data_IF_802890118726
#
_entry.id   IF_802890118726
#
_cell.length_a   1.000
_cell.length_b   1.000
_cell.length_c   1.000
_cell.angle_alpha   90.00
_cell.angle_beta   90.00
_cell.angle_gamma   90.00
#
_symmetry.space_group_name_H-M   'P 1'
#
loop_
_entity.id
_entity.type
_entity.pdbx_description
1 polymer ?
#
# COMPACT_ATOMS: atom_id res chain seq x y z
N UNK A 1 -5.34 16.63 -22.07
CA UNK A 1 -4.92 17.51 -21.37
C UNK A 1 -4.81 17.89 -19.80
N UNK A 2 -4.06 18.83 -18.98
CA UNK A 2 -4.95 19.17 -17.74
C UNK A 2 -6.14 19.14 -17.29
N UNK A 3 -6.73 18.83 -16.50
CA UNK A 3 -7.55 18.81 -16.09
C UNK A 3 -7.93 18.99 -14.48
N UNK A 4 -8.98 19.24 -13.65
CA UNK A 4 -9.08 19.34 -12.68
C UNK A 4 -9.13 18.24 -11.57
N UNK A 5 -9.80 17.40 -12.01
CA UNK A 5 -9.68 15.73 -10.84
C UNK A 5 -8.07 15.70 -11.51
N UNK A 6 -7.62 15.85 -12.32
CA UNK A 6 -6.25 15.37 -12.51
C UNK A 6 -4.84 16.28 -12.29
N UNK A 7 -5.51 17.41 -11.46
CA UNK A 7 -4.72 18.08 -10.85
C UNK A 7 -4.98 18.07 -9.33
N UNK A 8 -6.36 17.59 -8.61
CA UNK A 8 -6.91 17.56 -7.40
C UNK A 8 -5.98 15.51 -7.29
N UNK A 9 -6.24 14.86 -8.04
CA UNK A 9 -5.48 13.63 -7.96
C UNK A 9 -3.86 13.63 -7.56
N UNK A 10 -2.89 14.54 -8.38
CA UNK A 10 -1.52 14.77 -8.36
C UNK A 10 -1.27 15.43 -7.04
N UNK A 11 -1.98 16.73 -6.54
CA UNK A 11 -2.03 17.40 -5.28
C UNK A 11 -2.12 16.32 -4.03
N UNK A 12 -3.29 15.28 -3.97
CA UNK A 12 -3.63 14.25 -3.14
C UNK A 12 -2.48 13.53 -3.15
N UNK A 13 -2.27 13.22 -4.27
CA UNK A 13 -0.78 12.29 -4.05
C UNK A 13 0.42 13.00 -3.51
N UNK A 14 0.76 14.08 -3.92
CA UNK A 14 1.99 14.63 -2.96
C UNK A 14 1.54 15.04 -1.68
N UNK A 15 0.29 15.33 -1.50
CA UNK A 15 0.14 15.68 -0.02
C UNK A 15 0.19 13.87 0.67
N UNK A 16 -0.14 13.17 0.08
CA UNK A 16 -0.07 11.75 1.32
C UNK A 16 1.44 11.30 1.02
N UNK A 17 2.35 12.27 0.57
CA UNK A 17 3.91 11.68 0.73
C UNK A 17 4.11 13.16 1.81
N UNK A 18 3.70 13.96 1.75
CA UNK A 18 3.78 15.04 2.43
C UNK A 18 3.54 14.77 4.31
N UNK A 19 2.60 13.85 4.08
CA UNK A 19 2.16 13.65 5.18
C UNK A 19 3.08 12.30 5.88
N UNK A 20 3.47 11.33 5.57
CA UNK A 20 4.46 10.75 5.67
C UNK A 20 5.85 10.95 5.93
N UNK A 21 6.05 11.73 5.56
CA UNK A 21 7.35 12.55 5.78
C UNK A 21 7.47 13.26 7.16
N UNK A 22 6.47 13.46 6.76
CA UNK A 22 5.82 14.53 8.32
C UNK A 22 5.92 13.45 9.80
N UNK A 23 4.96 12.74 9.62
CA UNK A 23 4.99 11.51 10.38
C UNK A 23 6.51 11.01 10.69
N UNK A 24 7.51 10.05 9.93
CA UNK A 24 8.52 10.07 9.79
C UNK A 24 9.52 11.36 10.67
N UNK A 25 9.34 12.21 9.66
CA UNK A 25 10.18 13.28 11.05
C UNK A 25 9.45 13.76 12.68
N UNK A 26 8.87 13.77 12.34
CA UNK A 26 8.17 14.23 13.91
C UNK A 26 7.90 13.07 14.76
N UNK A 27 7.88 12.29 14.15
CA UNK A 27 8.09 10.63 15.54
C UNK A 27 9.69 10.65 15.31
N UNK A 28 10.57 10.57 14.69
CA UNK A 28 11.91 9.79 14.61
C UNK A 28 11.67 8.62 14.52
N UNK A 29 10.39 7.86 13.51
CA UNK A 29 10.20 6.67 13.27
C UNK A 29 9.86 6.27 12.01
N UNK A 30 10.20 4.73 11.28
CA UNK A 30 9.83 4.70 10.74
C UNK A 30 8.89 3.29 10.87
N UNK A 31 8.98 2.86 12.03
CA UNK A 31 7.80 1.81 12.48
C UNK A 31 6.32 2.12 12.12
N UNK A 32 5.33 1.32 11.75
CA UNK A 32 4.17 0.95 11.24
C UNK A 32 4.03 1.01 9.61
N UNK A 33 5.19 1.67 8.94
CA UNK A 33 5.33 2.04 7.43
C UNK A 33 6.16 0.62 7.41
N UNK A 34 5.30 0.10 5.68
CA UNK A 34 6.26 -1.54 5.47
C UNK A 34 7.30 -0.46 4.05
N UNK A 35 8.38 -1.32 4.64
CA UNK A 35 9.76 -1.14 3.45
C UNK A 35 9.41 -1.62 2.01
N UNK A 36 9.13 -2.22 2.40
CA UNK A 36 8.48 -3.28 1.07
C UNK A 36 7.74 -2.34 -0.21
N UNK A 37 6.71 -1.66 0.86
CA UNK A 37 5.42 -0.78 0.11
C UNK A 37 6.28 -0.07 -0.71
N UNK A 38 7.25 0.95 -0.26
CA UNK A 38 8.17 2.21 0.01
C UNK A 38 8.63 1.83 -1.06
N UNK A 39 9.69 0.43 -1.35
CA UNK A 39 10.78 0.36 -2.17
C UNK A 39 9.97 0.24 -3.53
N UNK A 40 8.95 -0.76 -3.28
CA UNK A 40 8.15 -1.02 -4.93
C UNK A 40 7.64 0.48 -5.29
N UNK A 41 7.24 1.65 -4.89
CA UNK A 41 6.89 2.92 -4.85
C UNK A 41 8.00 3.42 -5.72
N UNK A 42 9.38 3.54 -5.21
CA UNK A 42 10.59 4.11 -5.98
C UNK A 42 10.76 3.49 -6.71
N UNK A 43 10.49 2.36 -7.26
CA UNK A 43 10.61 1.04 -8.76
C UNK A 43 9.58 1.82 -9.40
N UNK A 44 8.24 1.76 -9.14
CA UNK A 44 7.48 2.70 -10.08
C UNK A 44 8.05 4.00 -10.50
N UNK A 45 8.09 4.63 -9.58
CA UNK A 45 8.41 6.19 -10.43
C UNK A 45 9.82 5.65 -11.01
N UNK A 46 11.11 5.29 -10.77
CA UNK A 46 12.22 5.41 -11.87
C UNK A 46 11.63 4.76 -13.15
N UNK A 47 11.07 3.69 -12.95
CA UNK A 47 10.61 2.38 -14.20
C UNK A 47 9.89 3.84 -14.78
N UNK A 48 8.89 4.62 -14.46
CA UNK A 48 7.31 5.17 -14.98
C UNK A 48 7.99 6.67 -15.93
N UNK A 49 9.13 6.89 -15.02
CA UNK A 49 9.47 8.64 -15.17
C UNK A 49 11.03 8.43 -16.15
N UNK A 50 10.95 7.43 -16.72
CA UNK A 50 12.64 6.76 -17.78
C UNK A 50 12.32 8.05 -18.65
N UNK A 51 11.28 8.74 -19.25
CA UNK A 51 11.12 9.91 -20.43
C UNK A 51 11.58 11.22 -19.93
N UNK A 52 11.92 11.23 -18.58
CA UNK A 52 12.63 12.50 -17.99
C UNK A 52 14.00 12.77 -18.73
N UNK A 53 14.40 11.92 -19.07
CA UNK A 53 16.26 11.49 -20.07
C UNK A 53 15.90 12.02 -21.59
N UNK A 54 14.67 12.07 -21.72
CA UNK A 54 15.13 12.18 -23.52
C UNK A 54 13.69 13.53 -23.54
N UNK A 55 12.82 13.74 -23.20
CA UNK A 55 11.96 14.81 -23.13
C UNK A 55 12.05 16.29 -22.53
N UNK A 56 11.63 17.13 -23.13
CA UNK A 56 12.08 18.58 -22.95
C UNK A 56 11.31 19.06 -21.66
N UNK A 57 12.38 19.20 -20.84
CA UNK A 57 11.76 19.58 -19.47
C UNK A 57 10.86 20.63 -19.54
N UNK A 58 10.80 22.03 -20.65
CA UNK A 58 10.02 22.77 -20.48
C UNK A 58 8.61 22.82 -21.31
N UNK A 59 8.64 22.00 -22.01
CA UNK A 59 7.40 21.50 -22.31
C UNK A 59 6.29 21.21 -21.62
N UNK A 60 6.46 21.07 -20.26
CA UNK A 60 5.03 21.08 -19.05
C UNK A 60 6.04 21.18 -17.81
N UNK A 61 6.00 22.45 -17.47
CA UNK A 61 6.85 22.56 -16.22
C UNK A 61 6.17 21.39 -14.81
N UNK A 62 5.24 21.72 -14.73
CA UNK A 62 3.96 20.96 -14.00
C UNK A 62 4.43 19.04 -13.49
N UNK A 63 4.56 18.36 -15.34
CA UNK A 63 4.77 17.30 -15.37
C UNK A 63 6.36 16.79 -14.60
N UNK A 64 7.22 17.71 -15.39
CA UNK A 64 9.01 17.63 -14.92
C UNK A 64 8.83 17.72 -13.45
N UNK A 65 8.39 18.96 -12.85
CA UNK A 65 8.64 19.13 -11.21
C UNK A 65 7.54 17.96 -10.58
N UNK A 66 6.73 17.67 -11.00
CA UNK A 66 6.29 16.20 -10.12
C UNK A 66 7.05 14.98 -10.27
N UNK A 67 7.47 14.90 -11.25
CA UNK A 67 8.38 13.55 -11.61
C UNK A 67 9.47 13.36 -10.97
N UNK A 68 9.98 14.45 -11.25
CA UNK A 68 11.48 14.99 -9.89
C UNK A 68 11.14 14.94 -8.42
N UNK A 69 10.12 15.43 -7.63
CA UNK A 69 9.52 15.35 -6.39
C UNK A 69 9.17 13.85 -6.21
N UNK A 70 8.58 13.55 -7.52
CA UNK A 70 8.25 11.65 -6.42
C UNK A 70 9.08 11.03 -6.50
N UNK A 71 10.24 10.82 -7.36
CA UNK A 71 11.54 10.29 -7.56
C UNK A 71 12.33 10.81 -6.29
N UNK A 72 12.74 11.98 -5.82
CA UNK A 72 13.02 12.57 -5.26
C UNK A 72 12.90 11.83 -3.74
N UNK A 73 11.60 12.03 -3.14
CA UNK A 73 11.01 12.31 -2.25
C UNK A 73 10.90 10.83 -1.85
N UNK A 74 10.44 9.41 -2.71
CA UNK A 74 10.45 8.17 -2.90
C UNK A 74 11.73 7.83 -2.36
N UNK A 75 12.85 7.92 -2.83
CA UNK A 75 14.16 7.75 -2.37
C UNK A 75 14.71 8.72 -0.89
N UNK A 76 14.69 9.82 -0.60
CA UNK A 76 14.48 10.28 0.52
C UNK A 76 13.90 9.33 1.72
N UNK A 77 12.54 8.90 1.64
CA UNK A 77 11.83 7.58 2.48
C UNK A 77 12.54 6.80 2.64
N UNK A 78 13.02 6.18 1.26
CA UNK A 78 14.12 4.91 1.14
C UNK A 78 15.17 4.92 2.58
N UNK A 79 16.28 6.63 1.65
CA UNK A 79 17.08 6.68 2.70
C UNK A 79 16.94 6.79 3.99
N UNK A 80 15.68 7.86 4.62
CA UNK A 80 15.26 7.69 6.09
C UNK A 80 15.39 6.32 6.62
N UNK A 81 14.04 5.68 5.95
CA UNK A 81 14.15 4.03 6.52
C UNK A 81 15.28 2.58 6.35
N UNK A 82 16.47 3.37 5.67
CA UNK A 82 17.51 2.71 5.84
C UNK A 82 18.69 3.18 6.52
N UNK A 83 18.96 4.04 7.03
CA UNK A 83 20.06 5.30 7.65
C UNK A 83 19.17 5.51 8.82
N UNK A 84 18.73 6.88 9.07
CA UNK A 84 18.01 7.24 9.79
C UNK A 84 17.34 6.71 11.40
N UNK A 85 16.36 6.27 10.48
CA UNK A 85 15.27 4.99 11.23
C UNK A 85 15.79 3.74 11.23
N UNK A 86 16.75 3.52 10.65
CA UNK A 86 16.76 1.74 10.96
C UNK A 86 16.46 1.12 11.80
N UNK A 87 16.74 1.69 13.00
CA UNK A 87 16.17 0.52 14.11
C UNK A 87 14.93 0.57 14.47
N UNK A 88 14.15 1.45 13.99
CA UNK A 88 13.01 1.35 14.34
C UNK A 88 12.02 0.35 13.29
N UNK A 89 12.44 0.04 12.50
CA UNK A 89 11.99 -1.55 11.42
C UNK A 89 11.94 -2.36 11.81
N UNK A 90 11.41 -3.24 12.07
CA UNK A 90 10.96 -4.81 12.49
C UNK A 90 10.55 -5.80 11.39
N UNK A 91 11.75 -6.53 10.75
CA UNK A 91 11.28 -6.75 9.71
C UNK A 91 10.61 -8.32 9.56
N UNK A 92 9.83 -8.61 10.78
CA UNK A 92 9.29 -9.88 11.30
C UNK A 92 7.58 -8.69 10.83
N UNK A 93 7.47 -8.01 11.09
CA UNK A 93 6.44 -7.11 10.35
C UNK A 93 5.94 -7.11 9.31
N UNK A 94 7.00 -6.98 8.06
CA UNK A 94 6.66 -6.52 7.00
C UNK A 94 7.38 -7.91 6.21
N UNK A 95 6.26 -9.10 6.21
CA UNK A 95 6.92 -10.26 5.53
C UNK A 95 6.13 -10.78 4.55
N UNK A 96 5.70 -9.70 3.85
CA UNK A 96 4.94 -10.11 2.54
C UNK A 96 6.16 -9.84 1.35
N UNK A 97 5.98 -11.49 0.36
CA UNK A 97 6.44 -11.68 -0.71
C UNK A 97 6.39 -10.75 -1.99
N UNK A 98 6.98 -10.01 -1.72
CA UNK A 98 6.74 -9.08 -3.13
C UNK A 98 7.60 -9.00 -4.38
N UNK A 99 7.95 -10.77 -4.89
CA UNK A 99 8.71 -11.24 -5.79
C UNK A 99 7.72 -11.54 -6.59
N UNK A 100 6.14 -11.96 -5.90
CA UNK A 100 4.88 -12.34 -6.51
C UNK A 100 4.43 -10.86 -7.55
N UNK A 101 4.32 -9.58 -6.87
CA UNK A 101 3.98 -8.65 -7.29
C UNK A 101 4.62 -8.72 -8.33
N UNK A 102 5.89 -8.24 -8.30
CA UNK A 102 6.89 -7.93 -9.40
C UNK A 102 7.13 -8.94 -10.31
N UNK A 103 7.11 -9.79 -10.03
CA UNK A 103 6.97 -10.67 -11.24
C UNK A 103 5.70 -10.65 -12.28
N UNK A 104 4.27 -10.69 -11.93
CA UNK A 104 3.09 -10.55 -12.12
C UNK A 104 3.18 -9.09 -12.93
N UNK A 105 3.33 -8.15 -12.56
CA UNK A 105 3.89 -6.99 -13.02
C UNK A 105 4.83 -6.71 -14.42
N UNK A 106 5.89 -8.09 -14.22
CA UNK A 106 6.84 -7.96 -15.18
C UNK A 106 6.22 -8.98 -16.30
N UNK A 107 5.52 -9.97 -16.31
CA UNK A 107 4.67 -10.58 -17.26
C UNK A 107 3.75 -9.80 -17.93
N UNK A 108 3.08 -8.84 -17.04
CA UNK A 108 1.99 -7.86 -17.70
C UNK A 108 2.56 -6.38 -18.28
N UNK A 109 3.50 -6.44 -18.20
CA UNK A 109 4.52 -5.18 -18.76
C UNK A 109 4.79 -5.55 -19.99
N UNK A 110 5.56 -6.47 -20.32
CA UNK A 110 6.21 -7.89 -21.44
C UNK A 110 5.18 -7.92 -22.54
N UNK A 111 3.64 -8.59 -21.84
CA UNK A 111 2.68 -9.01 -22.80
C UNK A 111 1.58 -8.59 -23.38
N UNK A 112 1.31 -7.05 -22.34
CA UNK A 112 0.34 -6.59 -22.98
C UNK A 112 1.25 -4.53 -23.12
N UNK A 113 2.67 -4.00 -23.80
CA UNK A 113 2.49 -2.66 -24.12
C UNK A 113 2.14 -2.41 -25.01
N UNK A 114 1.79 -1.20 -25.19
CA UNK A 114 1.47 -0.52 -26.26
C UNK A 114 1.97 -0.41 -27.44
N UNK A 115 3.27 -0.83 -27.43
CA UNK A 115 4.08 -0.89 -28.15
C UNK A 115 5.49 -1.66 -27.92
N UNK A 116 6.16 -2.76 -28.18
CA UNK A 116 7.29 -3.26 -28.18
C UNK A 116 8.25 -2.45 -28.15
N UNK A 117 8.83 -1.97 -27.17
CA UNK A 117 9.53 -1.08 -27.17
C UNK A 117 9.87 -1.03 -25.67
N UNK A 118 11.11 -1.08 -25.23
CA UNK A 118 11.48 -1.02 -23.94
C UNK A 118 11.08 -0.61 -23.08
N UNK A 119 10.98 0.86 -23.18
CA UNK A 119 10.38 2.31 -22.66
C UNK A 119 9.02 1.82 -22.02
N UNK A 120 8.16 1.52 -23.14
CA UNK A 120 7.01 0.99 -23.55
C UNK A 120 6.37 0.05 -22.37
N UNK A 121 7.16 -0.84 -22.23
CA UNK A 121 7.54 -2.22 -21.59
C UNK A 121 7.34 -1.70 -20.17
N UNK A 122 8.22 -0.84 -19.48
CA UNK A 122 9.05 -0.30 -18.59
C UNK A 122 7.81 0.35 -18.04
N UNK A 123 7.17 1.14 -18.66
CA UNK A 123 6.32 2.10 -18.48
C UNK A 123 5.13 0.98 -18.20
N UNK A 124 4.41 0.22 -18.91
CA UNK A 124 3.66 -0.61 -18.50
C UNK A 124 3.54 -1.30 -17.50
N UNK A 125 4.69 -2.12 -17.20
CA UNK A 125 5.27 -2.27 -15.92
C UNK A 125 4.78 -1.58 -14.53
N UNK A 126 5.25 -0.21 -15.01
CA UNK A 126 5.28 0.19 -13.77
C UNK A 126 4.03 0.99 -12.93
N UNK A 127 2.43 0.61 -14.23
CA UNK A 127 1.24 1.05 -13.77
C UNK A 127 0.60 -0.63 -13.26
N UNK A 128 1.26 -1.54 -14.10
CA UNK A 128 0.99 -2.80 -12.96
C UNK A 128 1.54 -2.84 -11.94
N UNK A 129 2.80 -2.86 -11.65
CA UNK A 129 3.36 -2.71 -10.25
C UNK A 129 3.13 -1.87 -9.36
N UNK A 130 2.30 -0.45 -9.45
CA UNK A 130 1.71 0.32 -8.78
C UNK A 130 0.05 0.49 -7.99
N UNK A 131 -0.37 -0.44 -9.18
CA UNK A 131 -1.79 -0.83 -8.66
C UNK A 131 -1.93 -2.00 -7.60
N UNK A 132 -0.25 -2.99 -7.60
CA UNK A 132 -0.43 -3.71 -6.38
C UNK A 132 0.81 -3.46 -5.32
N UNK A 133 1.35 -2.39 -5.16
CA UNK A 133 2.53 -1.84 -4.47
C UNK A 133 1.80 -1.83 -3.13
N UNK A 134 0.82 -1.09 -2.80
CA UNK A 134 0.20 -1.15 -1.26
C UNK A 134 0.09 -2.73 -0.73
N UNK A 135 -0.26 -3.69 -1.49
CA UNK A 135 -0.42 -4.79 -0.47
C UNK A 135 0.45 -5.15 0.58
N UNK A 136 1.74 -4.60 0.62
CA UNK A 136 2.90 -5.34 1.97
C UNK A 136 2.42 -4.14 2.83
N UNK A 137 1.59 -2.87 2.72
CA UNK A 137 1.83 -1.86 3.93
C UNK A 137 0.31 -2.50 4.63
N UNK A 138 -0.86 -3.11 3.42
CA UNK A 138 -2.05 -3.32 3.72
C UNK A 138 -1.83 -4.52 4.77
N UNK A 139 -0.92 -5.63 4.48
CA UNK A 139 -0.75 -6.87 5.02
C UNK A 139 -0.23 -6.62 6.28
N UNK A 140 0.37 -5.41 6.65
CA UNK A 140 1.37 -5.02 7.88
C UNK A 140 0.55 -4.61 8.86
N UNK A 141 -0.28 -3.82 8.10
CA UNK A 141 -1.55 -3.09 9.23
C UNK A 141 -2.34 -4.58 9.73
N UNK A 142 -2.96 -5.35 8.78
CA UNK A 142 -3.94 -6.27 9.07
C UNK A 142 -3.40 -7.50 10.27
N UNK A 143 -1.67 -7.51 10.37
CA UNK A 143 -0.95 -8.30 11.54
C UNK A 143 -0.78 -7.43 12.73
N UNK A 144 -0.69 -6.32 12.58
CA UNK A 144 -0.18 -5.30 14.00
C UNK A 144 -1.93 -4.76 14.25
N UNK A 145 -3.06 -5.38 13.52
CA UNK A 145 -4.24 -4.82 14.32
C UNK A 145 -4.71 -3.57 14.69
N UNK A 146 -4.07 -3.08 14.69
CA UNK A 146 -3.94 -1.08 14.95
C UNK A 146 -2.88 -0.24 14.17
N UNK A 147 -3.53 0.99 13.59
CA UNK A 147 -2.38 1.82 12.68
C UNK A 147 -2.57 3.32 13.24
N UNK A 148 -1.62 3.82 13.61
CA UNK A 148 -1.53 5.25 13.82
C UNK A 148 -2.33 6.02 13.08
N UNK A 149 -3.04 7.13 13.37
CA UNK A 149 -3.91 7.92 12.96
C UNK A 149 -2.95 8.65 11.70
N UNK A 150 -2.06 9.17 11.94
CA UNK A 150 -1.51 10.05 10.81
C UNK A 150 -0.82 8.86 9.58
N UNK A 151 -0.64 7.27 9.95
CA UNK A 151 -0.15 6.81 8.82
C UNK A 151 -1.73 6.09 8.19
N UNK A 152 -2.78 6.68 8.99
CA UNK A 152 -4.14 5.97 8.45
C UNK A 152 -4.59 7.05 7.63
N UNK A 153 -4.01 8.54 7.96
CA UNK A 153 -4.48 9.81 6.99
C UNK A 153 -3.57 10.04 5.57
N UNK A 154 -2.50 9.16 6.10
CA UNK A 154 -2.00 9.09 4.59
C UNK A 154 -1.93 7.92 3.51
N UNK A 155 -2.65 6.95 4.19
CA UNK A 155 -3.24 5.64 3.18
C UNK A 155 -4.34 6.54 2.69
N UNK A 156 -5.49 6.87 3.29
CA UNK A 156 -6.22 7.77 3.28
C UNK A 156 -6.44 8.73 1.80
N UNK A 157 -5.45 10.19 2.14
CA UNK A 157 -4.63 10.93 0.69
C UNK A 157 -4.27 10.01 -0.55
N UNK A 158 -3.25 8.95 0.02
CA UNK A 158 -2.67 7.99 -1.52
C UNK A 158 -4.08 7.02 -1.89
N UNK A 159 -5.14 6.81 -1.57
CA UNK A 159 -6.36 5.72 -2.43
C UNK A 159 -6.73 7.28 -2.94
N UNK A 160 -7.46 8.30 -2.25
CA UNK A 160 -8.10 9.49 -2.56
C UNK A 160 -7.51 9.70 -4.07
N UNK A 161 -6.19 10.02 -4.54
CA UNK A 161 -5.94 10.59 -5.50
C UNK A 161 -6.21 9.56 -6.21
N UNK A 162 -6.16 8.06 -6.37
CA UNK A 162 -6.82 6.81 -7.35
C UNK A 162 -7.73 7.32 -7.59
N UNK A 163 -8.96 7.52 -6.28
CA UNK A 163 -10.07 8.07 -6.70
C UNK A 163 -10.60 9.38 -8.02
N UNK A 164 -9.58 9.87 -7.39
CA UNK A 164 -9.79 11.09 -8.77
C UNK A 164 -9.32 10.95 -9.53
N UNK A 165 -8.95 9.82 -10.16
CA UNK A 165 -7.89 9.45 -11.43
C UNK A 165 -9.09 8.97 -11.99
N UNK A 166 -10.18 8.35 -10.90
CA UNK A 166 -11.58 7.64 -12.13
C UNK A 166 -12.45 8.92 -13.00
N UNK A 167 -12.96 9.60 -12.11
CA UNK A 167 -13.49 10.66 -12.79
C UNK A 167 -12.58 11.36 -13.86
N UNK A 168 -11.91 11.69 -13.83
CA UNK A 168 -10.12 12.26 -15.11
C UNK A 168 -10.58 11.45 -16.02
N UNK A 169 -10.51 9.99 -16.12
CA UNK A 169 -10.86 9.08 -17.08
C UNK A 169 -12.03 9.03 -17.76
N UNK A 170 -13.09 9.25 -17.15
CA UNK A 170 -14.41 9.43 -17.78
C UNK A 170 -14.33 11.29 -18.75
N UNK A 171 -13.97 12.08 -18.10
CA UNK A 171 -13.54 13.13 -18.31
C UNK A 171 -12.84 13.08 -20.05
N UNK A 172 -12.26 12.34 -19.57
CA UNK A 172 -11.41 12.56 -20.88
C UNK A 172 -11.59 11.41 -22.26
N UNK A 173 -12.58 10.43 -21.80
CA UNK A 173 -13.38 9.58 -22.55
C UNK A 173 -14.06 10.96 -23.62
N UNK A 174 -15.17 11.25 -22.60
CA UNK A 174 -16.45 12.51 -23.12
C UNK A 174 -15.70 13.61 -23.91
N UNK A 175 -14.97 14.08 -23.02
CA UNK A 175 -14.03 15.33 -24.18
C UNK A 175 -12.83 15.18 -25.13
N UNK A 176 -12.07 14.03 -24.75
CA UNK A 176 -11.42 13.76 -25.82
C UNK A 176 -11.41 12.54 -26.45
N UNK A 177 -12.05 11.90 -26.18
CA UNK A 177 -12.05 10.60 -27.10
C UNK A 177 -11.01 9.41 -26.82
N UNK A 178 -10.46 10.07 -25.34
CA UNK A 178 -9.06 9.63 -25.51
C UNK A 178 -9.29 7.96 -24.30
N UNK A 179 -8.77 7.55 -24.93
CA UNK A 179 -8.79 5.74 -23.54
C UNK A 179 -7.43 4.97 -23.45
N UNK A 180 -7.64 5.04 -22.45
CA UNK A 180 -5.99 3.90 -22.28
C UNK A 180 -6.64 2.62 -21.63
N UNK A 181 -6.29 1.71 -22.03
CA UNK A 181 -7.35 0.40 -21.19
C UNK A 181 -6.16 -0.26 -20.02
N UNK A 182 -5.05 0.06 -20.02
CA UNK A 182 -3.68 -0.74 -19.22
C UNK A 182 -4.19 0.50 -18.07
N UNK A 183 -4.11 1.75 -18.25
CA UNK A 183 -4.66 2.71 -16.72
C UNK A 183 -5.86 2.80 -16.17
N UNK A 184 -6.53 2.52 -17.15
CA UNK A 184 -7.68 2.16 -16.39
C UNK A 184 -8.38 1.13 -15.41
N UNK A 185 -7.48 -0.36 -16.40
CA UNK A 185 -8.04 -1.41 -15.46
C UNK A 185 -6.81 -1.47 -14.61
N UNK A 186 -5.55 -1.21 -14.57
CA UNK A 186 -4.66 -1.18 -13.22
C UNK A 186 -5.24 -0.64 -12.38
N UNK A 187 -5.66 0.71 -12.35
CA UNK A 187 -6.53 1.81 -11.80
C UNK A 187 -7.44 1.43 -10.94
N UNK A 188 -8.42 0.24 -11.66
CA UNK A 188 -9.92 0.09 -10.99
C UNK A 188 -8.82 -1.08 -10.23
N UNK A 189 -8.06 -2.22 -10.51
CA UNK A 189 -7.73 -3.25 -9.43
C UNK A 189 -7.15 -2.13 -8.49
N UNK A 190 -6.14 -1.57 -8.01
CA UNK A 190 -6.15 -0.97 -7.24
C UNK A 190 -7.24 0.15 -6.20
N UNK A 191 -7.83 1.00 -7.04
CA UNK A 191 -9.20 1.31 -6.09
C UNK A 191 -10.12 -0.06 -5.32
N UNK A 192 -10.52 -0.93 -5.85
CA UNK A 192 -10.70 -2.15 -5.32
C UNK A 192 -9.94 -2.58 -4.14
N UNK A 193 -8.34 -2.41 -4.80
CA UNK A 193 -7.54 -3.17 -3.22
C UNK A 193 -7.78 -1.94 -1.84
N UNK A 194 -8.24 -0.73 -2.40
CA UNK A 194 -8.27 0.47 -1.38
C UNK A 194 -9.72 0.31 -0.92
N UNK A 195 -10.43 -0.58 -1.14
CA UNK A 195 -12.41 -0.23 -0.80
C UNK A 195 -12.06 -1.01 0.42
N UNK A 196 -12.06 -1.97 1.05
CA UNK A 196 -11.98 -2.38 2.55
C UNK A 196 -11.28 -1.31 3.31
N UNK A 197 -9.77 -0.44 3.50
CA UNK A 197 -9.28 -0.07 3.69
C UNK A 197 -10.39 1.40 3.49
N UNK A 198 -10.36 2.01 3.00
CA UNK A 198 -11.94 2.87 2.92
C UNK A 198 -12.94 2.93 4.06
N UNK A 199 -13.63 1.67 3.60
CA UNK A 199 -14.52 1.29 4.37
C UNK A 199 -14.30 1.44 6.00
N UNK A 200 -12.91 1.00 6.31
CA UNK A 200 -12.97 0.91 7.80
C UNK A 200 -12.56 2.01 8.26
N UNK A 201 -11.66 2.86 7.33
CA UNK A 201 -11.53 4.24 7.63
C UNK A 201 -12.43 4.87 8.11
N UNK A 202 -13.34 5.05 6.77
CA UNK A 202 -14.76 5.96 6.91
C UNK A 202 -15.93 5.33 8.41
N UNK A 203 -15.97 3.95 8.54
CA UNK A 203 -16.59 3.80 9.98
C UNK A 203 -15.72 3.73 10.84
N UNK A 204 -14.56 4.31 11.54
CA UNK A 204 -13.82 3.91 12.38
C UNK A 204 -13.01 5.71 12.83
N UNK A 205 -12.32 5.96 11.36
CA UNK A 205 -11.57 6.91 12.16
C UNK A 205 -12.03 8.70 11.58
N UNK A 206 -13.13 8.44 10.72
CA UNK A 206 -13.91 9.64 10.88
C UNK A 206 -14.85 9.66 11.88
N UNK A 207 -15.53 8.91 13.02
CA UNK A 207 -16.30 8.80 13.35
C UNK A 207 -15.40 9.02 15.18
N UNK A 208 -13.78 9.46 14.96
CA UNK A 208 -12.85 9.51 16.00
C UNK A 208 -12.42 8.77 17.04
N UNK A 209 -12.89 7.42 16.40
CA UNK A 209 -12.27 6.09 16.81
C UNK A 209 -10.85 5.64 16.59
N UNK A 210 -10.07 4.83 17.29
CA UNK A 210 -9.01 4.47 16.80
C UNK A 210 -9.38 3.27 15.69
N UNK A 211 -7.85 3.46 14.49
CA UNK A 211 -8.29 2.45 13.44
C UNK A 211 -7.50 1.28 14.41
N UNK A 212 -8.52 0.19 13.95
CA UNK A 212 -8.45 -1.37 14.76
C UNK A 212 -8.59 -1.97 13.57
N UNK A 213 -7.99 -2.85 13.16
CA UNK A 213 -8.29 -4.38 12.26
C UNK A 213 -8.96 -5.69 12.52
N UNK A 214 -9.56 -6.05 11.91
CA UNK A 214 -10.18 -7.56 12.15
C UNK A 214 -8.81 -8.43 12.26
N UNK A 215 -8.25 -8.75 13.49
CA UNK A 215 -7.01 -9.30 13.11
C UNK A 215 -7.40 -10.67 12.80
N UNK A 216 -6.74 -11.90 12.07
CA UNK A 216 -7.34 -12.94 11.79
C UNK A 216 -6.36 -13.49 12.77
N UNK A 217 -6.18 -14.01 14.07
CA UNK A 217 -5.87 -15.25 14.83
C UNK A 217 -5.53 -16.30 14.20
N UNK A 218 -4.47 -16.68 13.62
CA UNK A 218 -3.93 -17.79 12.86
C UNK A 218 -3.22 -18.64 14.00
N UNK A 219 -3.52 -19.36 14.68
CA UNK A 219 -2.76 -20.09 15.56
C UNK A 219 -2.38 -21.08 15.08
N UNK A 220 -0.74 -20.89 15.55
CA UNK A 220 0.22 -21.48 15.13
C UNK A 220 0.29 -23.07 15.83
N UNK A 221 0.35 -24.18 15.25
CA UNK A 221 0.28 -25.66 15.59
C UNK A 221 1.35 -25.70 15.81
N UNK A 222 2.79 -25.17 15.25
CA UNK A 222 4.54 -25.04 15.78
C UNK A 222 4.66 -24.91 17.35
N UNK A 223 3.42 -24.49 17.86
CA UNK A 223 3.75 -24.05 19.64
C UNK A 223 3.67 -25.26 20.59
N UNK A 224 2.80 -25.95 19.88
CA UNK A 224 2.00 -27.42 20.74
C UNK A 224 2.93 -28.46 20.45
N UNK A 225 3.61 -28.85 21.46
CA UNK A 225 4.33 -30.15 21.77
C UNK A 225 3.86 -30.48 23.01
N UNK A 226 2.60 -30.23 22.81
CA UNK A 226 1.91 -30.87 24.42
C UNK A 226 1.65 -32.12 23.37
N UNK A 227 1.96 -33.55 23.81
CA UNK A 227 1.87 -35.23 23.74
C UNK A 227 0.17 -35.42 23.43
N UNK A 228 -0.97 -34.48 23.53
CA UNK A 228 -2.15 -35.06 23.48
C UNK A 228 -2.76 -34.43 22.73
N UNK A 229 -3.67 -34.91 21.80
CA UNK A 229 -4.47 -34.18 20.71
C UNK A 229 -5.50 -32.84 21.87
N UNK A 230 -5.66 -32.07 20.95
CA UNK A 230 -6.63 -31.00 21.09
C UNK A 230 -7.51 -31.57 20.68
N UNK A 231 -9.04 -31.08 20.95
CA UNK A 231 -10.33 -31.19 20.88
C UNK A 231 -10.73 -29.57 20.35
N UNK A 232 -10.34 -28.84 21.07
CA UNK A 232 -11.19 -27.75 20.95
C UNK A 232 -10.67 -26.33 21.74
N UNK A 233 -10.96 -25.16 21.21
CA UNK A 233 -10.69 -24.10 22.05
C UNK A 233 -11.78 -23.22 22.98
N UNK A 234 -11.86 -23.69 23.74
CA UNK A 234 -12.59 -22.52 24.65
C UNK A 234 -11.75 -21.39 25.11
N UNK A 235 -12.75 -19.95 25.61
CA UNK A 235 -12.93 -19.04 26.02
C UNK A 235 -12.85 -19.33 27.41
N UNK A 236 -11.63 -18.66 28.54
CA UNK A 236 -11.97 -18.54 29.51
C UNK A 236 -11.50 -17.03 30.49
N UNK A 237 -12.32 -16.40 31.27
CA UNK A 237 -11.95 -15.29 31.77
C UNK A 237 -10.83 -15.51 32.64
N UNK A 238 -9.78 -15.04 32.37
CA UNK A 238 -8.38 -15.16 33.83
C UNK A 238 -8.07 -13.56 33.87
N UNK A 239 -8.39 -13.45 35.07
CA UNK A 239 -7.73 -12.24 35.91
C UNK A 239 -8.79 -10.92 34.81
N UNK A 240 -9.67 -11.03 34.50
CA UNK A 240 -10.48 -10.08 33.90
C UNK A 240 -10.01 -9.77 32.20
N UNK A 241 -9.27 -10.70 31.63
CA UNK A 241 -9.09 -10.79 30.21
C UNK A 241 -9.67 -12.00 30.04
N UNK A 242 -10.21 -11.60 28.60
CA UNK A 242 -10.51 -13.12 27.50
C UNK A 242 -9.39 -13.65 27.44
N UNK A 243 -9.07 -15.16 28.18
CA UNK A 243 -7.82 -15.83 27.56
C UNK A 243 -8.30 -17.27 26.70
N UNK A 244 -7.62 -17.45 25.94
CA UNK A 244 -7.71 -19.15 25.07
C UNK A 244 -7.34 -19.81 25.52
N UNK A 245 -8.16 -20.88 25.94
CA UNK A 245 -7.77 -21.90 26.79
C UNK A 245 -7.90 -23.56 26.14
N UNK A 246 -7.20 -24.24 25.82
CA UNK A 246 -7.36 -25.26 25.13
C UNK A 246 -7.89 -26.48 25.69
N UNK A 247 -8.92 -26.79 25.28
CA UNK A 247 -8.95 -28.32 25.91
C UNK A 247 -8.68 -29.63 25.25
N UNK A 248 -7.74 -30.29 26.25
CA UNK A 248 -7.37 -31.72 25.97
C UNK A 248 -8.33 -33.07 26.24
N UNK A 249 -8.30 -33.62 25.03
CA UNK A 249 -9.22 -34.93 24.75
C UNK A 249 -9.77 -35.52 26.74
N UNK A 250 -8.58 -35.15 27.41
CA UNK A 250 -8.73 -35.82 28.96
C UNK A 250 -9.45 -34.63 29.88
N UNK A 251 -9.38 -33.65 29.58
CA UNK A 251 -10.36 -32.52 30.46
C UNK A 251 -11.82 -32.16 29.93
N UNK A 252 -11.83 -33.10 29.30
CA UNK A 252 -13.36 -33.01 28.21
C UNK A 252 -14.24 -33.94 29.23
N UNK A 253 -14.06 -34.67 29.81
CA UNK A 253 -14.53 -35.39 30.72
C UNK A 253 -15.00 -35.19 32.27
N UNK A 254 -13.96 -34.15 32.18
CA UNK A 254 -14.29 -33.51 33.75
C UNK A 254 -15.27 -32.07 34.11
N UNK A 255 -15.44 -31.46 32.20
CA UNK A 255 -16.19 -30.28 32.04
C UNK A 255 -17.79 -30.94 31.59
#
# INVERSE_FOLDING_TARGET
>A
MMNIFRILGDLSHLFSILILLHKMKTSSSASGISFKSQFLYLVVYVTRYLDLLWTDPFRSLWNTTFKLVFIGTSAYIIYLMLNDYKPTHDPNLDTFRVQYLVAGSAVLGILFPYKYQPAEMLWAFSIWLEAVAILPQLFMLQRTGEAETITTHYLFALGAYRALYIPNWIYRWFTEGHFEPISVIAGLVQTVLYSDFFYIYYTKVFQGKKFNLPVSFTYGHSQLKTGHPVRSAIHKQLNGRLVLRWVTTWESLLL
#
